data_IF_768619530741
#
_entry.id   IF_768619530741
#
_cell.length_a   1.000
_cell.length_b   1.000
_cell.length_c   1.000
_cell.angle_alpha   90.00
_cell.angle_beta   90.00
_cell.angle_gamma   90.00
#
_symmetry.space_group_name_H-M   'P 1'
#
loop_
_entity.id
_entity.type
_entity.pdbx_description
1 polymer ?
#
# COMPACT_ATOMS: atom_id res chain seq x y z
N UNK A 1 -0.66 11.10 -31.96
CA UNK A 1 0.45 11.48 -31.41
C UNK A 1 0.12 11.76 -29.90
N UNK A 2 1.24 10.57 -29.22
CA UNK A 2 0.91 10.15 -27.88
C UNK A 2 1.64 10.23 -26.79
N UNK A 3 1.30 11.30 -26.34
CA UNK A 3 2.07 12.20 -25.27
C UNK A 3 2.93 10.92 -23.90
N UNK A 4 3.85 10.92 -24.09
CA UNK A 4 4.73 9.64 -23.37
C UNK A 4 5.18 11.04 -22.06
N UNK A 5 4.60 11.21 -20.88
CA UNK A 5 5.24 11.07 -19.44
C UNK A 5 5.96 10.21 -19.13
N UNK A 6 7.08 9.44 -19.68
CA UNK A 6 7.69 8.59 -18.55
C UNK A 6 8.46 9.80 -17.89
N UNK A 7 7.64 9.83 -16.99
CA UNK A 7 9.10 10.47 -15.55
C UNK A 7 9.84 9.60 -14.97
N UNK A 8 11.43 9.36 -15.60
CA UNK A 8 12.05 8.91 -15.15
C UNK A 8 12.11 8.93 -13.47
N UNK A 9 11.57 7.93 -12.55
CA UNK A 9 11.75 7.96 -11.24
C UNK A 9 12.86 7.26 -11.00
N UNK A 10 14.32 7.31 -11.05
CA UNK A 10 15.54 7.23 -10.99
C UNK A 10 15.54 6.70 -9.70
N UNK A 11 15.54 7.29 -8.43
CA UNK A 11 15.93 7.35 -7.21
C UNK A 11 14.40 7.41 -6.14
N UNK A 12 14.03 6.63 -5.92
CA UNK A 12 13.08 6.12 -4.65
C UNK A 12 13.73 6.45 -3.18
N UNK A 13 15.09 6.52 -3.52
CA UNK A 13 15.84 6.19 -2.34
C UNK A 13 16.79 7.45 -1.74
N UNK A 14 16.23 8.39 -2.45
CA UNK A 14 17.26 9.79 -2.36
C UNK A 14 17.32 10.42 -0.99
N UNK A 15 18.75 10.25 -0.23
CA UNK A 15 19.01 10.69 1.06
C UNK A 15 18.30 11.83 1.49
N UNK A 16 18.21 12.17 2.76
CA UNK A 16 17.78 13.04 3.51
C UNK A 16 18.80 14.46 3.48
N UNK A 17 19.68 14.45 2.59
CA UNK A 17 20.14 15.69 2.68
C UNK A 17 20.64 16.00 1.34
N UNK A 18 19.33 17.11 0.55
CA UNK A 18 19.22 18.32 -0.05
C UNK A 18 19.48 19.61 1.06
N UNK A 19 20.23 20.36 0.71
CA UNK A 19 20.41 21.84 1.56
C UNK A 19 19.13 22.78 0.89
N UNK A 20 18.27 22.81 1.60
CA UNK A 20 17.30 24.19 0.67
C UNK A 20 17.59 25.35 0.85
N UNK A 21 17.83 25.50 -0.56
CA UNK A 21 18.54 27.36 -1.18
C UNK A 21 17.36 27.95 -0.85
N UNK A 22 17.70 28.04 0.80
CA UNK A 22 17.29 30.02 0.90
C UNK A 22 18.20 31.00 -0.05
N UNK A 23 17.99 31.61 -1.13
CA UNK A 23 18.66 32.72 -1.65
C UNK A 23 18.56 33.96 -0.14
N UNK A 24 19.95 34.19 -0.08
CA UNK A 24 20.08 35.40 0.69
C UNK A 24 20.68 36.16 -0.12
N UNK A 25 19.76 37.60 0.00
CA UNK A 25 20.00 38.90 -0.58
C UNK A 25 20.91 39.18 0.41
N UNK A 26 22.25 40.47 0.40
CA UNK A 26 22.65 40.94 1.05
C UNK A 26 21.96 42.76 0.39
N UNK A 27 22.18 43.42 1.77
CA UNK A 27 22.84 44.68 2.45
C UNK A 27 22.02 45.39 2.72
N UNK A 28 22.77 46.52 4.07
CA UNK A 28 23.63 46.29 4.31
C UNK A 28 22.57 47.41 5.94
N UNK A 29 24.11 47.42 7.43
CA UNK A 29 23.86 48.22 8.31
C UNK A 29 22.51 49.37 8.95
N UNK A 30 22.53 49.08 9.98
CA UNK A 30 22.52 50.05 11.40
C UNK A 30 22.55 49.63 12.48
N UNK A 31 23.34 50.69 13.32
CA UNK A 31 24.12 49.68 14.76
C UNK A 31 23.17 50.35 16.00
N UNK A 32 23.57 49.43 17.41
CA UNK A 32 23.70 50.33 18.52
C UNK A 32 22.42 50.36 19.77
N UNK A 33 22.91 49.55 21.10
CA UNK A 33 22.46 49.72 22.13
C UNK A 33 21.88 48.70 22.71
N UNK A 34 22.68 47.97 23.67
CA UNK A 34 22.16 47.89 25.15
C UNK A 34 21.31 47.30 25.59
N UNK A 35 21.04 46.14 26.50
CA UNK A 35 21.01 45.60 27.76
C UNK A 35 19.50 45.61 28.38
N UNK A 36 19.18 44.64 29.92
CA UNK A 36 18.92 44.11 30.90
C UNK A 36 17.49 44.48 30.90
N UNK A 37 17.16 42.90 31.29
CA UNK A 37 16.13 41.90 32.24
C UNK A 37 15.19 42.99 33.04
N UNK A 38 13.92 42.45 32.87
CA UNK A 38 13.32 42.00 34.23
C UNK A 38 11.85 41.30 34.05
N UNK A 39 11.55 40.62 35.33
CA UNK A 39 10.20 40.14 35.62
C UNK A 39 9.10 40.44 35.30
N UNK A 40 7.55 40.04 35.74
CA UNK A 40 6.73 39.46 36.50
C UNK A 40 5.30 39.45 36.07
N UNK A 41 5.29 38.26 36.63
CA UNK A 41 3.55 37.65 36.27
C UNK A 41 2.34 38.60 37.33
N UNK A 42 1.36 37.71 37.94
CA UNK A 42 0.34 36.96 36.94
C UNK A 42 -1.63 38.42 37.09
N UNK A 43 -2.46 37.33 36.08
CA UNK A 43 -4.23 36.80 36.44
C UNK A 43 -5.01 38.68 36.86
N UNK A 44 -6.20 38.33 36.61
CA UNK A 44 -7.23 37.12 36.57
C UNK A 44 -8.49 37.32 36.00
N UNK A 45 -9.13 36.14 35.59
CA UNK A 45 -10.54 35.86 35.30
C UNK A 45 -11.53 37.18 35.14
N UNK A 46 -12.59 36.76 34.09
CA UNK A 46 -13.65 36.62 34.28
C UNK A 46 -14.82 36.21 33.02
N UNK A 47 -16.12 35.38 33.28
CA UNK A 47 -17.17 34.97 32.27
C UNK A 47 -17.96 35.66 33.02
N UNK A 48 -19.41 35.98 31.99
CA UNK A 48 -20.15 35.17 31.86
C UNK A 48 -21.20 35.74 30.57
N UNK A 49 -21.78 34.76 29.90
CA UNK A 49 -23.46 34.41 29.89
C UNK A 49 -24.42 34.99 28.58
N UNK A 50 -25.19 34.60 27.83
CA UNK A 50 -26.57 34.48 27.68
C UNK A 50 -26.82 35.13 25.87
N UNK A 51 -27.30 35.21 24.84
CA UNK A 51 -28.63 34.43 25.13
C UNK A 51 -29.16 34.01 23.45
N UNK A 52 -29.64 32.88 23.10
CA UNK A 52 -30.63 32.22 22.02
C UNK A 52 -31.20 33.49 20.75
N UNK A 53 -31.37 32.63 20.01
CA UNK A 53 -32.32 32.67 18.94
C UNK A 53 -32.78 31.25 18.15
N UNK A 54 -34.25 31.10 18.32
CA UNK A 54 -34.68 29.76 16.90
C UNK A 54 -35.18 30.11 16.08
N UNK A 55 -35.64 29.99 14.52
CA UNK A 55 -36.52 30.03 14.21
C UNK A 55 -36.45 28.85 12.91
N UNK A 56 -37.86 28.61 12.69
CA UNK A 56 -38.89 27.19 11.97
C UNK A 56 -39.20 27.66 10.61
N UNK A 57 -39.37 26.89 9.72
CA UNK A 57 -40.77 26.46 8.75
C UNK A 57 -40.28 26.97 7.10
N UNK A 58 -40.77 26.00 6.54
CA UNK A 58 -41.83 25.64 5.89
C UNK A 58 -41.56 24.31 4.57
N UNK A 59 -42.77 23.68 4.76
CA UNK A 59 -42.34 22.30 3.50
C UNK A 59 -42.96 23.45 2.36
N UNK A 60 -43.37 22.64 1.11
CA UNK A 60 -44.22 22.75 0.09
C UNK A 60 -44.38 21.95 -1.19
N UNK A 61 -45.38 20.85 -1.35
CA UNK A 61 -45.37 19.40 -2.15
C UNK A 61 -45.90 20.05 -3.73
N UNK A 62 -45.42 19.14 -4.44
CA UNK A 62 -46.43 19.11 -5.71
C UNK A 62 -46.29 17.72 -6.15
N UNK A 63 -47.51 17.27 -6.70
CA UNK A 63 -47.81 15.82 -6.85
C UNK A 63 -48.79 15.26 -8.17
N UNK A 64 -48.68 14.34 -8.44
CA UNK A 64 -49.47 13.83 -9.46
C UNK A 64 -48.84 14.17 -10.87
N UNK A 65 -49.19 13.15 -12.06
CA UNK A 65 -50.00 11.79 -12.53
C UNK A 65 -49.05 10.91 -13.12
N UNK A 66 -49.63 9.43 -13.32
CA UNK A 66 -50.00 8.75 -14.24
C UNK A 66 -49.09 8.70 -15.77
N UNK A 67 -49.62 7.64 -16.84
CA UNK A 67 -50.40 6.34 -16.67
C UNK A 67 -49.32 5.50 -18.01
N UNK A 68 -49.07 4.15 -17.93
CA UNK A 68 -48.53 3.23 -19.06
C UNK A 68 -49.34 3.20 -20.07
N UNK A 69 -49.45 2.93 -21.15
CA UNK A 69 -49.33 1.06 -21.21
C UNK A 69 -48.20 0.24 -22.88
N UNK A 70 -47.80 -0.80 -22.78
CA UNK A 70 -47.56 -1.58 -23.71
C UNK A 70 -47.25 -1.44 -25.48
N UNK A 71 -46.46 -2.53 -25.33
CA UNK A 71 -46.23 -3.14 -27.06
C UNK A 71 -45.42 -3.66 -26.88
N UNK A 72 -45.37 -4.78 -27.97
CA UNK A 72 -44.82 -5.94 -27.95
C UNK A 72 -43.73 -6.27 -29.10
N UNK A 73 -43.24 -7.00 -29.21
CA UNK A 73 -43.29 -8.26 -30.15
C UNK A 73 -41.32 -8.16 -30.70
N UNK A 74 -40.24 -8.89 -31.01
CA UNK A 74 -40.00 -10.09 -31.89
C UNK A 74 -37.87 -10.06 -31.62
N UNK A 75 -37.73 -11.50 -32.02
CA UNK A 75 -36.62 -12.49 -31.72
C UNK A 75 -35.84 -11.62 -33.08
N UNK A 76 -34.19 -11.52 -32.66
CA UNK A 76 -33.28 -11.69 -33.47
C UNK A 76 -32.56 -12.74 -32.97
N UNK A 77 -32.37 -14.04 -33.24
CA UNK A 77 -30.96 -15.13 -33.01
C UNK A 77 -29.55 -14.34 -33.52
N UNK A 78 -28.61 -14.08 -32.82
CA UNK A 78 -26.96 -14.04 -33.35
C UNK A 78 -26.46 -14.56 -32.02
N UNK A 79 -26.24 -16.02 -32.05
CA UNK A 79 -25.35 -16.91 -31.46
C UNK A 79 -23.42 -16.31 -31.68
N UNK A 80 -23.70 -15.62 -30.03
CA UNK A 80 -22.19 -15.42 -30.81
C UNK A 80 -21.89 -16.23 -29.74
N UNK A 81 -20.74 -17.17 -29.96
CA UNK A 81 -20.13 -18.09 -28.56
C UNK A 81 -19.40 -16.98 -27.25
N UNK A 82 -19.68 -17.28 -26.38
CA UNK A 82 -19.01 -16.62 -25.43
C UNK A 82 -17.60 -16.94 -25.29
N UNK A 83 -16.48 -16.11 -25.64
CA UNK A 83 -15.15 -16.45 -25.51
C UNK A 83 -15.29 -16.29 -23.82
N UNK A 84 -14.86 -17.66 -23.22
CA UNK A 84 -15.13 -17.35 -21.94
C UNK A 84 -13.00 -16.80 -21.52
N UNK A 85 -13.14 -15.60 -21.25
CA UNK A 85 -12.51 -14.68 -20.74
C UNK A 85 -12.38 -15.79 -19.20
N UNK A 86 -11.29 -16.22 -18.90
CA UNK A 86 -10.84 -16.70 -17.80
C UNK A 86 -11.11 -15.54 -16.46
N UNK A 87 -11.93 -15.04 -15.56
CA UNK A 87 -12.21 -14.66 -15.12
C UNK A 87 -10.87 -14.33 -14.02
N UNK A 88 -9.96 -13.24 -13.99
CA UNK A 88 -8.89 -12.74 -13.36
C UNK A 88 -9.57 -13.19 -11.62
N UNK A 89 -9.06 -13.89 -10.39
CA UNK A 89 -9.61 -13.87 -9.44
C UNK A 89 -9.23 -11.88 -8.68
N UNK A 90 -10.98 -11.61 -9.00
CA UNK A 90 -10.73 -10.32 -8.69
C UNK A 90 -10.75 -9.63 -7.84
N UNK A 91 -10.74 -10.30 -6.40
CA UNK A 91 -11.23 -10.28 -5.00
C UNK A 91 -9.44 -9.77 -4.54
N UNK A 92 -9.39 -9.26 -3.61
CA UNK A 92 -8.10 -9.22 -3.20
C UNK A 92 -7.95 -9.99 -1.66
N UNK A 93 -6.60 -10.77 -2.08
CA UNK A 93 -6.48 -12.07 -0.18
C UNK A 93 -5.96 -10.93 0.97
N UNK A 94 -6.42 -11.36 2.02
CA UNK A 94 -5.46 -11.08 3.13
C UNK A 94 -5.33 -11.83 4.31
N UNK A 95 -5.39 -11.75 5.74
CA UNK A 95 -5.02 -12.45 6.74
C UNK A 95 -6.37 -13.14 6.58
N UNK A 96 -7.67 -12.61 6.77
CA UNK A 96 -8.86 -12.91 6.94
C UNK A 96 -9.29 -14.19 5.42
N UNK A 97 -8.40 -14.19 4.61
CA UNK A 97 -9.17 -15.11 3.41
C UNK A 97 -8.57 -16.46 3.70
N UNK A 98 -7.23 -16.37 4.11
CA UNK A 98 -6.89 -18.29 4.59
C UNK A 98 -7.59 -18.66 5.80
N UNK A 99 -7.00 -19.99 5.39
CA UNK A 99 -8.41 -20.90 6.73
C UNK A 99 -7.05 -20.88 8.23
N UNK A 100 -7.54 -20.90 9.38
CA UNK A 100 -6.23 -20.95 9.98
C UNK A 100 -5.10 -22.04 10.28
N UNK A 101 -6.10 -23.05 9.87
CA UNK A 101 -5.08 -24.10 9.57
C UNK A 101 -3.90 -23.82 8.47
N UNK A 102 -3.40 -23.05 7.89
CA UNK A 102 -2.18 -22.13 7.12
C UNK A 102 -0.80 -22.31 8.01
N UNK A 103 -1.41 -21.67 9.57
CA UNK A 103 0.15 -21.88 10.49
C UNK A 103 0.26 -23.13 11.09
N UNK A 104 -0.79 -24.47 10.46
CA UNK A 104 0.07 -25.79 11.11
C UNK A 104 1.45 -25.67 10.27
N UNK A 105 2.11 -26.55 11.16
CA UNK A 105 3.55 -26.89 9.93
C UNK A 105 2.86 -27.79 8.80
N UNK A 106 3.18 -27.35 8.01
CA UNK A 106 2.89 -28.11 6.55
C UNK A 106 4.70 -28.44 6.88
N UNK A 107 5.13 -29.91 6.00
CA UNK A 107 5.95 -30.75 5.77
C UNK A 107 7.14 -29.50 5.18
N UNK A 108 7.87 -28.76 5.74
CA UNK A 108 8.65 -27.83 5.37
C UNK A 108 9.99 -28.81 4.17
N UNK A 109 9.41 -27.91 2.83
CA UNK A 109 10.47 -28.32 1.97
C UNK A 109 11.70 -27.52 2.07
N UNK A 110 12.74 -28.68 2.09
CA UNK A 110 14.16 -27.92 2.03
C UNK A 110 14.32 -27.54 0.35
N UNK A 111 14.55 -25.85 0.15
CA UNK A 111 15.02 -25.22 0.96
C UNK A 111 14.72 -24.19 1.56
N UNK A 112 15.27 -22.91 1.91
CA UNK A 112 14.96 -22.23 2.38
C UNK A 112 14.66 -20.94 1.66
N UNK A 113 14.13 -19.92 1.87
CA UNK A 113 13.64 -18.78 0.46
C UNK A 113 14.81 -17.95 0.43
N UNK A 114 15.07 -18.56 -1.02
CA UNK A 114 16.44 -17.56 -1.79
C UNK A 114 16.26 -16.10 -2.30
N UNK A 115 16.96 -15.31 -1.91
CA UNK A 115 17.07 -14.36 -2.62
C UNK A 115 18.16 -14.08 -3.67
N UNK A 116 17.96 -13.35 -5.22
CA UNK A 116 18.72 -12.61 -5.57
C UNK A 116 18.58 -11.39 -6.42
N UNK A 117 19.99 -10.69 -6.21
CA UNK A 117 19.78 -9.06 -6.25
C UNK A 117 19.86 -8.86 -7.99
N UNK A 118 19.00 -8.37 -8.28
CA UNK A 118 19.14 -6.79 -9.30
C UNK A 118 19.21 -5.74 -9.16
N UNK A 119 19.58 -5.08 -10.41
CA UNK A 119 19.56 -3.37 -10.37
C UNK A 119 18.71 -3.56 -11.54
N UNK A 120 17.76 -2.39 -11.20
CA UNK A 120 17.07 -1.65 -12.19
C UNK A 120 15.72 -1.21 -11.63
N UNK A 121 14.70 -0.25 -12.63
CA UNK A 121 13.44 -0.03 -11.90
C UNK A 121 12.56 -1.35 -11.81
N UNK A 122 12.29 -1.92 -10.07
CA UNK A 122 11.48 -2.72 -10.16
C UNK A 122 10.11 -2.73 -10.64
N UNK A 123 9.55 -1.61 -11.44
CA UNK A 123 8.00 -1.58 -11.96
C UNK A 123 8.17 -1.78 -13.57
N UNK A 124 9.48 -2.77 -13.88
CA UNK A 124 10.06 -2.31 -15.29
C UNK A 124 9.53 -4.42 -15.46
N UNK A 125 8.90 -4.85 -14.59
CA UNK A 125 8.57 -6.10 -14.43
C UNK A 125 7.84 -6.60 -15.86
N UNK A 126 7.68 -7.88 -15.91
CA UNK A 126 6.48 -8.77 -16.54
C UNK A 126 5.42 -8.69 -15.96
N UNK A 127 4.09 -8.37 -17.20
CA UNK A 127 3.13 -9.19 -16.67
C UNK A 127 2.74 -10.46 -15.84
N UNK A 128 2.02 -10.83 -14.75
CA UNK A 128 1.96 -11.88 -13.72
C UNK A 128 3.14 -11.65 -12.46
N UNK A 129 3.80 -10.50 -12.31
CA UNK A 129 4.76 -10.38 -11.78
C UNK A 129 4.27 -10.13 -10.36
N UNK A 130 4.53 -10.23 -9.02
CA UNK A 130 4.14 -9.42 -7.74
C UNK A 130 5.34 -9.09 -7.29
N UNK A 131 4.77 -7.92 -7.11
CA UNK A 131 5.98 -6.63 -6.38
C UNK A 131 5.25 -6.17 -4.83
N UNK A 132 6.58 -6.54 -4.41
CA UNK A 132 6.45 -6.47 -2.82
C UNK A 132 7.10 -5.37 -2.20
N UNK A 133 6.12 -4.89 -1.29
CA UNK A 133 6.62 -3.54 -0.48
C UNK A 133 6.56 -3.86 1.25
N UNK A 134 7.41 -2.95 1.63
CA UNK A 134 6.88 -3.01 3.08
C UNK A 134 5.57 -2.15 3.50
N UNK A 135 4.76 -1.53 4.31
CA UNK A 135 3.62 -1.24 4.45
C UNK A 135 3.40 -0.47 6.23
N UNK A 136 2.77 0.23 6.33
CA UNK A 136 2.21 0.79 7.82
C UNK A 136 0.63 0.36 7.80
N UNK A 137 0.11 0.48 8.78
CA UNK A 137 -1.66 0.34 8.75
C UNK A 137 -2.37 1.34 8.47
N UNK A 138 -1.16 2.42 8.51
CA UNK A 138 -2.53 3.40 8.42
C UNK A 138 -3.06 3.94 6.88
N UNK A 139 -3.29 3.00 6.11
CA UNK A 139 -3.42 3.15 4.15
C UNK A 139 -2.68 4.38 3.81
N UNK A 140 -1.05 4.71 4.17
CA UNK A 140 -0.27 5.43 3.73
C UNK A 140 0.46 5.33 2.69
N UNK A 141 0.71 5.24 1.35
CA UNK A 141 1.64 5.70 0.65
C UNK A 141 2.31 6.53 0.18
N UNK A 142 2.41 7.20 1.43
CA UNK A 142 3.07 9.06 1.26
C UNK A 142 4.51 9.05 0.81
N UNK A 143 5.37 8.46 0.71
CA UNK A 143 6.91 8.83 0.57
C UNK A 143 7.71 7.77 0.06
N UNK A 144 9.01 7.64 -0.25
CA UNK A 144 9.96 6.96 -1.13
C UNK A 144 9.48 5.83 -2.16
N UNK A 145 10.02 4.43 -2.07
CA UNK A 145 8.78 3.81 -2.72
C UNK A 145 7.45 3.62 -2.82
N UNK A 146 6.66 3.37 -1.73
CA UNK A 146 5.46 3.31 -1.28
C UNK A 146 4.72 4.64 -2.04
N UNK A 147 5.01 5.93 -2.12
CA UNK A 147 4.82 7.09 -3.20
C UNK A 147 4.75 6.74 -4.85
N UNK A 148 5.77 5.76 -4.87
CA UNK A 148 5.83 5.43 -6.82
C UNK A 148 4.61 4.43 -7.13
N UNK A 149 4.45 3.53 -5.76
CA UNK A 149 3.67 2.28 -6.17
C UNK A 149 2.21 2.75 -6.17
N UNK A 150 2.06 4.08 -5.34
CA UNK A 150 0.75 4.89 -5.48
C UNK A 150 0.55 5.51 -7.07
N UNK A 151 1.88 6.23 -7.47
CA UNK A 151 1.73 6.78 -8.44
C UNK A 151 1.38 5.78 -10.13
N UNK A 152 2.01 4.40 -9.73
CA UNK A 152 2.19 3.95 -10.93
C UNK A 152 0.50 2.43 -10.51
N UNK A 153 0.49 2.38 -9.41
CA UNK A 153 -0.78 1.59 -9.62
C UNK A 153 -1.82 2.42 -7.93
N UNK A 154 -2.45 3.46 -8.67
CA UNK A 154 -3.11 4.05 -8.17
C UNK A 154 -4.96 3.21 -7.69
N UNK A 155 -5.53 2.15 -8.57
CA UNK A 155 -6.29 1.61 -8.09
C UNK A 155 -6.21 0.39 -6.93
N UNK A 156 -4.46 -0.17 -7.23
CA UNK A 156 -4.11 -0.78 -5.98
C UNK A 156 -3.90 0.06 -4.55
N UNK A 157 -3.78 1.27 -5.03
CA UNK A 157 -3.60 2.32 -3.51
C UNK A 157 -4.98 2.20 -3.00
N UNK A 158 -6.08 2.35 -3.95
CA UNK A 158 -7.42 2.73 -3.25
C UNK A 158 -7.68 1.48 -2.17
N UNK A 159 -7.35 0.17 -3.57
CA UNK A 159 -7.78 -1.26 -2.50
C UNK A 159 -7.17 -1.22 -1.46
N UNK A 160 -5.71 -0.97 -0.97
CA UNK A 160 -4.93 -0.75 0.49
C UNK A 160 -5.34 0.17 1.49
N UNK A 161 -6.18 1.65 0.81
CA UNK A 161 -6.03 2.31 1.90
C UNK A 161 -7.75 2.43 2.24
N UNK A 162 -8.52 1.61 1.36
CA UNK A 162 -9.73 1.17 1.56
C UNK A 162 -9.70 -0.36 2.99
N UNK A 163 -8.54 -0.48 2.65
CA UNK A 163 -8.37 -2.10 3.54
C UNK A 163 -8.03 -1.34 5.10
N UNK A 164 -7.23 -0.39 4.95
CA UNK A 164 -6.76 0.25 6.22
C UNK A 164 -7.61 0.68 6.73
N UNK A 165 -8.27 1.75 6.35
CA UNK A 165 -9.33 3.01 6.69
C UNK A 165 -11.00 2.34 7.07
N UNK A 166 -11.51 1.39 5.69
CA UNK A 166 -12.65 1.20 6.05
C UNK A 166 -12.84 -0.76 6.39
N UNK A 167 -12.12 -1.55 5.74
CA UNK A 167 -12.30 -3.08 6.67
C UNK A 167 -11.33 -2.78 7.95
N UNK A 168 -10.74 -1.98 7.94
CA UNK A 168 -10.21 -1.86 9.75
C UNK A 168 -10.17 -0.33 9.78
N UNK A 169 -9.77 0.28 10.84
CA UNK A 169 -9.95 1.17 11.59
C UNK A 169 -8.64 1.14 11.88
N UNK A 170 -8.01 2.41 11.87
CA UNK A 170 -6.00 2.38 12.47
C UNK A 170 -6.27 2.95 13.95
N UNK A 171 -7.59 3.39 14.87
CA UNK A 171 -7.77 3.47 16.06
C UNK A 171 -8.65 2.70 16.62
N UNK A 172 -9.52 1.80 16.19
CA UNK A 172 -10.44 0.90 16.99
C UNK A 172 -10.38 -0.49 16.54
N UNK A 173 -9.39 -0.96 15.43
CA UNK A 173 -9.25 -2.39 15.20
C UNK A 173 -7.90 -2.16 13.45
N UNK A 174 -6.95 -1.60 13.90
CA UNK A 174 -5.83 -1.57 12.87
C UNK A 174 -6.03 -2.90 12.38
N UNK A 175 -5.29 -3.09 10.89
CA UNK A 175 -4.97 -3.85 10.31
C UNK A 175 -3.64 -4.87 11.04
N UNK A 176 -3.80 -5.91 11.50
CA UNK A 176 -2.53 -6.57 12.54
C UNK A 176 -1.23 -6.81 11.99
N UNK A 177 -0.04 -6.37 12.36
CA UNK A 177 0.98 -6.36 11.71
C UNK A 177 1.65 -7.49 11.84
N UNK A 178 2.65 -8.13 10.89
CA UNK A 178 2.73 -9.19 10.77
C UNK A 178 1.97 -10.22 9.58
N UNK A 179 1.40 -9.52 9.17
CA UNK A 179 0.07 -10.10 8.06
C UNK A 179 0.46 -9.49 6.79
N UNK A 180 -0.14 -9.60 5.52
CA UNK A 180 -0.15 -9.17 4.59
C UNK A 180 -1.46 -8.84 3.57
N UNK A 181 -1.50 -8.03 2.48
CA UNK A 181 -2.68 -7.94 1.58
C UNK A 181 -2.12 -7.95 0.38
N UNK A 182 -2.63 -9.12 -0.21
CA UNK A 182 -1.96 -9.74 -1.50
C UNK A 182 -4.03 -8.72 -2.62
N UNK A 183 -3.14 -7.69 -2.88
CA UNK A 183 -4.23 -7.05 -4.89
C UNK A 183 -3.93 -7.85 -5.89
N UNK A 184 -4.47 -8.30 -6.51
CA UNK A 184 -4.82 -8.76 -8.24
C UNK A 184 -4.63 -7.60 -8.73
N UNK A 185 -3.84 -8.19 -9.88
CA UNK A 185 -3.96 -7.19 -11.47
C UNK A 185 -5.14 -6.10 -11.50
N UNK A 186 -5.44 -4.90 -10.77
CA UNK A 186 -6.51 -3.89 -11.10
C UNK A 186 -5.79 -2.40 -12.01
N UNK A 187 -4.52 -2.47 -12.08
CA UNK A 187 -4.11 -1.06 -12.35
C UNK A 187 -4.09 -1.24 -14.02
N UNK A 188 -4.75 -2.08 -15.21
CA UNK A 188 -4.62 -1.78 -16.37
C UNK A 188 -3.66 -2.95 -17.19
N UNK A 189 -2.78 -2.59 -17.83
CA UNK A 189 -1.97 -3.46 -18.94
C UNK A 189 -0.95 -4.17 -18.56
N UNK A 190 -0.29 -3.22 -17.41
CA UNK A 190 0.63 -3.99 -16.43
C UNK A 190 0.73 -5.51 -15.95
N UNK A 191 -0.80 -6.11 -15.56
CA UNK A 191 -0.70 -7.23 -15.21
C UNK A 191 0.09 -7.67 -13.71
N UNK A 192 0.57 -6.62 -13.01
CA UNK A 192 1.00 -6.73 -11.56
C UNK A 192 0.07 -7.06 -10.45
N UNK A 193 0.76 -7.74 -9.94
CA UNK A 193 -0.18 -8.18 -8.72
C UNK A 193 0.76 -7.40 -7.25
N UNK A 194 0.41 -6.53 -6.28
CA UNK A 194 0.70 -5.92 -5.44
C UNK A 194 0.87 -6.36 -4.07
N UNK A 195 1.83 -7.14 -3.45
CA UNK A 195 1.87 -7.62 -2.37
C UNK A 195 2.34 -6.66 -1.10
N UNK A 196 1.51 -6.24 -0.27
CA UNK A 196 1.50 -5.09 0.96
C UNK A 196 2.31 -6.13 2.05
N UNK A 197 3.19 -6.17 2.87
CA UNK A 197 3.32 -6.45 3.77
C UNK A 197 3.52 -5.23 5.50
N UNK A 198 2.38 -5.87 6.13
CA UNK A 198 2.34 -5.03 7.13
C UNK A 198 3.25 -4.96 7.98
N UNK A 199 4.21 -4.25 8.38
CA UNK A 199 5.78 -4.24 9.11
C UNK A 199 5.59 -3.45 10.47
N UNK A 200 4.46 -2.60 9.70
CA UNK A 200 4.75 -1.33 10.92
C UNK A 200 2.86 -1.30 10.91
N UNK A 201 2.71 -0.42 12.34
CA UNK A 201 1.43 0.32 12.63
C UNK A 201 1.67 1.38 11.67
N UNK A 202 2.41 2.45 12.75
CA UNK A 202 3.03 3.94 11.73
C UNK A 202 3.45 3.88 10.74
N UNK A 203 3.99 5.23 10.56
CA UNK A 203 4.68 5.68 9.72
C UNK A 203 5.90 7.07 9.44
N UNK A 204 6.51 7.37 9.24
CA UNK A 204 7.44 8.43 9.35
C UNK A 204 7.78 8.42 10.59
N UNK A 205 7.73 9.63 11.57
CA UNK A 205 8.08 9.55 13.11
C UNK A 205 7.29 9.07 13.58
N UNK A 206 6.43 8.33 13.65
CA UNK A 206 5.38 7.10 14.12
C UNK A 206 5.28 5.90 13.78
N UNK A 207 6.18 5.63 13.20
CA UNK A 207 7.04 4.01 12.93
C UNK A 207 7.22 3.23 14.10
N UNK A 208 6.89 2.22 14.15
CA UNK A 208 7.55 0.99 14.87
C UNK A 208 8.69 1.10 14.96
N UNK A 209 9.71 0.80 16.23
CA UNK A 209 11.04 0.44 16.49
C UNK A 209 11.15 -0.53 15.59
N UNK A 210 12.55 -0.49 15.06
CA UNK A 210 12.93 -1.72 14.00
C UNK A 210 13.14 -3.13 14.26
N UNK A 211 13.33 -3.44 15.64
CA UNK A 211 13.01 -4.79 16.40
C UNK A 211 11.54 -5.24 15.53
N UNK A 212 10.72 -4.79 16.01
CA UNK A 212 9.37 -5.26 15.70
C UNK A 212 9.15 -4.95 14.29
N UNK A 213 9.77 -3.89 13.56
CA UNK A 213 9.52 -3.91 11.83
C UNK A 213 9.75 -5.30 11.92
N UNK A 214 11.36 -5.96 11.90
CA UNK A 214 12.18 -6.94 11.63
C UNK A 214 11.09 -8.52 11.77
N UNK A 215 10.59 -8.49 13.06
CA UNK A 215 9.86 -9.17 14.00
C UNK A 215 8.40 -9.41 13.20
N UNK A 216 7.82 -8.80 12.67
CA UNK A 216 7.24 -8.44 11.60
C UNK A 216 7.02 -8.94 10.35
N UNK A 217 8.48 -9.02 9.76
CA UNK A 217 8.61 -9.27 8.62
C UNK A 217 8.33 -10.64 7.81
N UNK A 218 8.82 -11.22 9.13
CA UNK A 218 8.96 -13.32 8.40
C UNK A 218 7.33 -13.88 8.27
N UNK A 219 6.80 -13.27 9.56
CA UNK A 219 5.11 -13.92 9.51
C UNK A 219 4.07 -13.43 8.12
N UNK A 220 4.88 -12.09 8.05
CA UNK A 220 4.01 -10.96 7.06
C UNK A 220 4.72 -11.81 5.24
N UNK A 221 5.58 -12.06 5.22
CA UNK A 221 5.98 -13.13 4.05
C UNK A 221 5.61 -14.45 4.05
N UNK A 222 5.79 -14.81 5.17
CA UNK A 222 5.28 -16.28 5.23
C UNK A 222 3.81 -16.21 4.48
N UNK A 223 3.02 -15.23 4.97
CA UNK A 223 1.03 -15.20 4.73
C UNK A 223 1.09 -14.59 3.61
N UNK A 224 1.86 -13.82 2.82
CA UNK A 224 2.01 -13.08 1.38
C UNK A 224 2.61 -14.84 0.57
N UNK A 225 2.90 -15.66 0.58
CA UNK A 225 3.71 -16.92 0.16
C UNK A 225 2.52 -17.92 0.07
N UNK A 226 1.50 -18.10 1.09
CA UNK A 226 0.56 -18.85 1.23
C UNK A 226 -0.70 -18.00 0.41
N UNK A 227 -0.75 -16.99 0.52
CA UNK A 227 -1.81 -16.19 -0.41
C UNK A 227 -1.32 -16.50 -1.57
N UNK A 228 0.20 -16.66 -2.26
CA UNK A 228 0.55 -16.54 -3.46
C UNK A 228 -0.20 -18.17 -4.36
N UNK A 229 0.39 -19.07 -3.24
CA UNK A 229 -0.26 -20.93 -3.56
C UNK A 229 -1.43 -20.98 -3.60
N UNK A 230 -2.49 -19.96 -2.77
CA UNK A 230 -3.83 -20.46 -3.40
C UNK A 230 -4.38 -19.61 -4.50
N UNK A 231 -3.61 -18.71 -4.57
CA UNK A 231 -4.00 -17.69 -6.01
C UNK A 231 -3.18 -18.91 -7.06
N UNK A 232 -2.75 -19.90 -7.40
CA UNK A 232 -2.12 -20.75 -8.06
C UNK A 232 -2.90 -22.13 -8.20
N UNK A 233 -3.73 -22.58 -6.64
CA UNK A 233 -4.87 -23.16 -7.04
C UNK A 233 -5.80 -22.92 -8.07
N UNK A 234 -6.26 -21.55 -8.10
CA UNK A 234 -7.42 -21.03 -8.17
C UNK A 234 -7.61 -20.63 -9.65
N UNK A 235 -6.54 -20.45 -10.35
CA UNK A 235 -6.35 -20.08 -11.52
C UNK A 235 -5.67 -21.17 -12.77
N UNK A 236 -6.42 -21.98 -13.39
CA UNK A 236 -5.86 -23.49 -14.26
C UNK A 236 -5.61 -22.51 -15.38
N UNK A 237 -4.31 -22.77 -15.68
CA UNK A 237 -3.41 -22.39 -17.26
C UNK A 237 -2.52 -21.17 -17.17
N UNK A 238 -1.67 -21.34 -18.26
CA UNK A 238 -0.54 -20.66 -18.18
C UNK A 238 -0.59 -19.03 -18.00
N UNK A 239 -2.01 -18.57 -18.30
CA UNK A 239 -1.89 -17.38 -18.10
C UNK A 239 -2.41 -16.48 -16.94
N UNK A 240 -3.02 -16.81 -15.86
CA UNK A 240 -3.24 -16.47 -14.65
C UNK A 240 -2.90 -17.16 -13.10
N UNK A 241 -2.31 -16.19 -12.58
CA UNK A 241 -1.57 -16.23 -11.18
C UNK A 241 -0.25 -15.41 -11.41
N UNK A 242 0.01 -15.89 -10.57
CA UNK A 242 2.03 -15.34 -10.27
C UNK A 242 3.00 -15.84 -10.83
N UNK A 243 3.91 -15.43 -11.45
CA UNK A 243 4.89 -16.19 -12.26
C UNK A 243 6.44 -16.27 -11.57
N UNK A 244 6.22 -14.48 -11.24
CA UNK A 244 7.48 -13.70 -10.59
C UNK A 244 7.40 -13.14 -9.32
N UNK A 245 8.43 -13.15 -8.70
CA UNK A 245 8.14 -12.34 -7.16
C UNK A 245 9.61 -11.30 -7.34
N UNK A 246 8.90 -10.17 -7.24
CA UNK A 246 10.23 -9.08 -6.97
C UNK A 246 9.29 -8.45 -5.16
N UNK A 247 10.84 -7.73 -4.81
CA UNK A 247 10.71 -6.95 -4.28
C UNK A 247 11.47 -5.64 -4.12
N UNK A 248 11.60 -4.80 -3.28
CA UNK A 248 12.94 -3.35 -3.08
C UNK A 248 13.26 -4.37 -2.03
N UNK A 249 14.50 -3.41 -1.42
CA UNK A 249 15.24 -3.57 -0.26
C UNK A 249 14.03 -3.31 0.69
N UNK A 250 13.06 -4.25 1.09
CA UNK A 250 11.85 -3.61 1.88
C UNK A 250 12.51 -3.21 3.36
N UNK A 251 11.74 -2.02 3.97
CA UNK A 251 12.05 -1.46 5.50
C UNK A 251 13.54 -0.90 5.44
N UNK A 252 14.53 -0.55 4.18
CA UNK A 252 15.38 -0.13 4.34
C UNK A 252 15.42 1.39 3.61
N UNK A 253 13.83 1.73 3.27
CA UNK A 253 14.02 3.10 3.24
C UNK A 253 13.63 3.72 4.39
N UNK A 254 12.33 4.22 4.17
CA UNK A 254 11.73 5.58 5.16
C UNK A 254 11.67 4.33 6.32
N UNK A 255 11.48 3.34 6.82
CA UNK A 255 11.32 2.50 8.15
C UNK A 255 12.74 2.66 8.57
N UNK A 256 13.85 2.71 7.81
CA UNK A 256 15.04 2.90 8.61
C UNK A 256 15.93 1.43 9.09
N UNK A 257 15.17 0.34 8.59
CA UNK A 257 15.82 -0.54 9.18
C UNK A 257 17.08 -1.15 8.38
N UNK A 258 18.57 -1.84 8.64
CA UNK A 258 19.39 -2.52 7.75
C UNK A 258 18.84 -3.08 7.13
N UNK A 259 19.32 -3.52 6.22
CA UNK A 259 18.91 -4.51 4.72
C UNK A 259 18.86 -5.74 5.19
N UNK A 260 20.11 -6.10 5.92
CA UNK A 260 20.80 -7.28 6.21
C UNK A 260 19.82 -8.23 7.35
N UNK A 261 19.32 -6.86 8.58
CA UNK A 261 18.60 -7.65 9.37
C UNK A 261 17.13 -8.11 8.45
N UNK A 262 16.66 -7.37 7.35
CA UNK A 262 15.22 -7.93 6.85
C UNK A 262 15.84 -9.04 5.91
N UNK A 263 16.59 -9.21 5.54
CA UNK A 263 17.33 -10.43 4.42
C UNK A 263 17.49 -11.63 5.04
N UNK A 264 18.25 -11.73 6.43
CA UNK A 264 18.23 -12.67 7.23
C UNK A 264 17.23 -13.11 8.21
N UNK A 265 15.85 -12.48 8.18
CA UNK A 265 14.38 -13.27 8.44
C UNK A 265 13.82 -13.57 7.24
N UNK A 266 14.13 -13.09 6.30
CA UNK A 266 13.57 -13.41 4.88
C UNK A 266 14.36 -15.20 4.32
N UNK A 267 15.77 -14.79 4.25
CA UNK A 267 16.21 -16.10 4.12
C UNK A 267 16.75 -17.35 5.20
N UNK A 268 15.64 -17.14 6.37
CA UNK A 268 15.21 -17.64 7.24
C UNK A 268 14.14 -18.75 7.30
N UNK A 269 13.24 -17.91 6.38
CA UNK A 269 11.96 -18.95 5.93
C UNK A 269 12.59 -19.78 5.21
N UNK A 270 11.78 -21.17 5.95
CA UNK A 270 11.14 -22.35 5.33
C UNK A 270 10.43 -22.32 4.20
N UNK A 271 10.56 -22.76 3.03
CA UNK A 271 9.72 -22.58 2.08
C UNK A 271 8.61 -23.75 2.10
N UNK A 272 7.42 -24.01 1.78
CA UNK A 272 6.79 -24.99 2.12
C UNK A 272 6.17 -25.27 0.55
N UNK A 273 5.40 -26.40 0.44
CA UNK A 273 5.07 -27.28 -0.70
C UNK A 273 3.96 -25.83 -1.55
N UNK A 274 4.51 -25.66 -2.67
CA UNK A 274 3.62 -24.83 -3.35
C UNK A 274 3.73 -23.65 -3.22
N UNK A 275 4.79 -23.27 -2.21
CA UNK A 275 5.57 -21.74 -2.01
C UNK A 275 6.50 -21.39 -3.12
N UNK A 276 6.18 -20.38 -3.76
CA UNK A 276 7.16 -20.07 -4.92
C UNK A 276 9.12 -19.66 -3.53
N UNK A 277 9.78 -20.13 -4.18
CA UNK A 277 10.93 -20.80 -3.41
C UNK A 277 12.04 -19.50 -3.90
N UNK A 278 11.97 -18.43 -4.58
CA UNK A 278 13.12 -17.36 -4.65
C UNK A 278 12.60 -16.11 -4.60
N UNK A 279 12.84 -15.02 -4.39
CA UNK A 279 12.16 -13.84 -4.43
C UNK A 279 13.63 -13.31 -5.16
N UNK A 280 13.53 -12.05 -5.70
CA UNK A 280 13.82 -11.21 -6.79
C UNK A 280 14.01 -9.68 -5.65
N UNK A 281 15.75 -9.32 -5.35
CA UNK A 281 15.98 -8.42 -4.64
C UNK A 281 15.99 -7.18 -6.01
N UNK A 282 15.31 -5.89 -6.12
CA UNK A 282 15.78 -5.08 -7.09
C UNK A 282 16.13 -3.49 -6.67
N UNK A 283 17.06 -3.61 -6.76
CA UNK A 283 17.41 -1.50 -6.45
C UNK A 283 17.44 -0.88 -7.95
N UNK A 284 17.19 0.38 -7.81
CA UNK A 284 17.81 1.18 -8.82
C UNK A 284 18.80 1.36 -9.25
N UNK A 285 19.13 1.92 -10.36
CA UNK A 285 20.22 2.51 -11.03
C UNK A 285 20.71 3.66 -9.88
N UNK A 286 21.80 3.76 -9.43
CA UNK A 286 22.28 4.79 -8.23
C UNK A 286 23.03 5.87 -9.50
#
# INVERSE_FOLDING_TARGET
MSNSRNANITSYFAPKNAPSNKSKANDPANENKNNTSTTSTPNPADEPQKEAHQQEKTKGKRRLSSTNPTSEKRQDTKSTKPCTLSTPLSTPLSHTSLPKTWLLPASPTRPNLNLTYHTGPIFTAPPSTLLIHACNTHGAWGSGIALAFKQQYPLAYKIYNSFCLVTHSPKTRPVPTGTALLIPPVDGDKGHWIGCLFTSRGFGKAKDGGGVIVGNTGPAMEMLLEMVRVVGERVDGEEGGVKEVRMCRINSGKFGVPWEKSAGVLEGIRVRKGWVGSVQVWDPET
#
